data_IF_080617224914
#
_entry.id   IF_080617224914
#
_cell.length_a   1.000
_cell.length_b   1.000
_cell.length_c   1.000
_cell.angle_alpha   90.00
_cell.angle_beta   90.00
_cell.angle_gamma   90.00
#
_symmetry.space_group_name_H-M   'P 1'
#
loop_
_entity.id
_entity.type
_entity.pdbx_description
1 polymer ?
#
# COMPACT_ATOMS: atom_id res chain seq x y z
N UNK A 1 -100.26 -28.60 33.81
CA UNK A 1 -100.74 -29.96 33.98
C UNK A 1 -101.31 -30.54 32.50
N UNK A 2 -100.86 -30.98 32.38
CA UNK A 2 -101.62 -31.37 30.99
C UNK A 2 -101.05 -32.93 30.79
N UNK A 3 -102.21 -34.04 30.47
CA UNK A 3 -102.05 -35.02 30.83
C UNK A 3 -101.57 -36.18 29.92
N UNK A 4 -100.90 -37.48 30.71
CA UNK A 4 -100.54 -38.51 29.54
C UNK A 4 -100.62 -39.05 28.21
N UNK A 5 -100.24 -39.68 27.32
CA UNK A 5 -100.41 -40.69 26.34
C UNK A 5 -99.09 -41.36 26.49
N UNK A 6 -99.24 -42.77 26.39
CA UNK A 6 -98.53 -43.64 26.44
C UNK A 6 -98.85 -44.36 24.83
N UNK A 7 -97.81 -44.49 24.62
CA UNK A 7 -97.45 -44.86 23.10
C UNK A 7 -96.48 -45.98 22.86
N UNK A 8 -97.23 -47.38 23.11
CA UNK A 8 -96.43 -48.38 22.71
C UNK A 8 -96.27 -48.62 21.14
N UNK A 9 -95.33 -48.69 20.66
CA UNK A 9 -95.18 -49.06 19.67
C UNK A 9 -94.32 -50.82 19.13
N UNK A 10 -95.09 -51.72 18.69
CA UNK A 10 -94.45 -52.88 18.43
C UNK A 10 -95.37 -53.75 17.43
N UNK A 11 -94.95 -54.15 15.94
CA UNK A 11 -93.59 -54.68 15.64
C UNK A 11 -93.34 -54.48 14.16
N UNK A 12 -91.92 -54.80 13.90
CA UNK A 12 -92.21 -54.86 12.17
C UNK A 12 -90.84 -55.45 11.98
N UNK A 13 -90.70 -56.79 11.69
CA UNK A 13 -90.20 -57.48 10.43
C UNK A 13 -88.80 -58.09 11.04
N UNK A 14 -88.78 -59.72 11.02
CA UNK A 14 -88.08 -60.38 10.61
C UNK A 14 -87.05 -60.07 9.50
N UNK A 15 -85.90 -59.68 9.83
CA UNK A 15 -84.95 -59.40 8.69
C UNK A 15 -84.95 -60.73 7.92
N UNK A 16 -85.16 -60.75 6.57
CA UNK A 16 -84.76 -62.52 5.48
C UNK A 16 -83.69 -62.15 5.58
N UNK A 17 -82.15 -63.08 6.10
CA UNK A 17 -81.05 -63.33 5.89
C UNK A 17 -80.87 -63.77 4.27
N UNK A 18 -80.06 -62.76 3.65
CA UNK A 18 -79.64 -63.42 2.40
C UNK A 18 -78.36 -63.72 2.32
N UNK A 19 -78.01 -64.62 1.43
CA UNK A 19 -76.86 -65.37 1.19
C UNK A 19 -75.56 -64.52 1.18
N UNK A 20 -74.06 -64.82 1.75
CA UNK A 20 -73.26 -63.96 2.14
C UNK A 20 -73.13 -63.83 0.06
N UNK A 21 -72.35 -62.87 -0.63
CA UNK A 21 -72.02 -62.94 -1.55
C UNK A 21 -70.84 -62.87 -1.95
N UNK A 22 -69.93 -62.14 -2.70
CA UNK A 22 -68.45 -62.44 -2.87
C UNK A 22 -67.76 -61.00 -2.96
N UNK A 23 -68.95 -60.01 -2.61
CA UNK A 23 -68.57 -58.70 -2.55
C UNK A 23 -68.64 -58.38 -0.80
N UNK A 24 -69.13 -58.94 -0.16
CA UNK A 24 -69.13 -59.03 1.38
C UNK A 24 -68.24 -59.40 1.96
N UNK A 25 -67.55 -60.63 1.20
CA UNK A 25 -65.73 -60.83 1.66
C UNK A 25 -65.20 -60.18 1.10
N UNK A 26 -64.74 -58.94 1.30
CA UNK A 26 -63.56 -58.16 1.02
C UNK A 26 -62.58 -58.53 2.12
N UNK A 27 -61.26 -58.88 1.61
CA UNK A 27 -59.94 -58.94 2.61
C UNK A 27 -59.69 -57.15 2.94
N UNK A 28 -59.72 -57.47 4.56
CA UNK A 28 -59.32 -56.10 5.26
C UNK A 28 -57.83 -55.61 4.28
N UNK A 29 -57.94 -54.67 3.66
CA UNK A 29 -56.99 -53.82 3.11
C UNK A 29 -57.01 -52.99 4.15
N UNK A 30 -55.57 -52.68 4.53
CA UNK A 30 -54.74 -51.74 5.29
C UNK A 30 -55.37 -50.57 5.12
N UNK A 31 -55.50 -49.47 5.90
CA UNK A 31 -55.35 -47.98 5.85
C UNK A 31 -54.97 -47.05 4.59
N UNK A 32 -56.02 -47.26 3.90
CA UNK A 32 -55.44 -46.67 2.41
C UNK A 32 -55.80 -44.84 2.72
N UNK A 33 -55.07 -44.39 3.21
CA UNK A 33 -55.05 -42.96 3.10
C UNK A 33 -54.04 -42.30 2.56
N UNK A 34 -54.50 -40.88 1.57
CA UNK A 34 -53.81 -40.56 0.41
C UNK A 34 -52.42 -40.25 1.10
N UNK A 35 -51.10 -40.67 0.81
CA UNK A 35 -49.99 -40.61 1.29
C UNK A 35 -49.59 -39.14 1.38
N UNK A 36 -49.54 -37.81 1.99
CA UNK A 36 -49.22 -36.88 1.78
C UNK A 36 -47.17 -36.99 2.45
N UNK A 37 -46.29 -37.02 1.37
CA UNK A 37 -45.68 -37.49 1.73
C UNK A 37 -45.00 -35.86 2.37
N UNK A 38 -45.47 -36.02 3.92
CA UNK A 38 -44.46 -34.49 4.73
C UNK A 38 -43.08 -34.59 4.25
N UNK A 39 -42.44 -33.69 3.64
CA UNK A 39 -41.10 -33.57 3.45
C UNK A 39 -40.14 -33.45 5.12
N UNK A 40 -39.63 -34.48 5.12
CA UNK A 40 -39.21 -34.56 6.79
C UNK A 40 -38.29 -33.13 6.40
N UNK A 41 -38.05 -32.22 7.30
CA UNK A 41 -37.06 -30.87 7.46
C UNK A 41 -35.55 -32.15 7.60
N UNK A 42 -34.49 -32.19 6.26
CA UNK A 42 -33.80 -32.77 6.23
C UNK A 42 -32.42 -31.81 7.08
N UNK A 43 -31.83 -32.72 7.89
CA UNK A 43 -31.17 -31.27 9.22
C UNK A 43 -29.81 -31.22 8.26
N UNK A 44 -30.36 -30.39 7.70
CA UNK A 44 -29.44 -29.18 7.00
C UNK A 44 -28.57 -28.56 7.45
N UNK A 45 -28.94 -28.00 8.67
CA UNK A 45 -28.57 -27.24 9.72
C UNK A 45 -27.52 -28.13 10.33
N UNK A 46 -27.25 -29.50 10.77
CA UNK A 46 -26.26 -30.32 10.94
C UNK A 46 -25.07 -30.15 9.93
N UNK A 47 -25.02 -29.91 8.57
CA UNK A 47 -24.12 -29.69 7.81
C UNK A 47 -23.89 -28.01 7.88
N UNK A 48 -24.45 -27.20 8.20
CA UNK A 48 -24.15 -25.86 8.46
C UNK A 48 -23.35 -25.98 10.04
N UNK A 49 -24.04 -26.39 11.22
CA UNK A 49 -22.98 -26.51 12.26
C UNK A 49 -21.61 -27.35 12.17
N UNK A 50 -21.72 -28.41 11.36
CA UNK A 50 -20.29 -29.32 11.19
C UNK A 50 -19.76 -28.07 9.95
N UNK A 51 -19.92 -27.06 9.30
CA UNK A 51 -19.22 -26.55 8.50
C UNK A 51 -18.52 -25.14 9.38
N UNK A 52 -19.64 -24.70 9.94
CA UNK A 52 -18.59 -23.92 10.92
C UNK A 52 -17.76 -24.61 11.90
N UNK A 53 -17.96 -25.41 12.28
CA UNK A 53 -17.08 -26.03 13.12
C UNK A 53 -15.85 -26.45 12.26
N UNK A 54 -15.87 -26.95 11.37
CA UNK A 54 -14.42 -27.38 10.48
C UNK A 54 -13.83 -25.96 10.25
N UNK A 55 -14.63 -25.01 9.49
CA UNK A 55 -14.15 -23.31 9.36
C UNK A 55 -13.57 -22.83 10.38
N UNK A 56 -14.06 -23.01 12.06
CA UNK A 56 -12.92 -22.76 12.97
C UNK A 56 -12.13 -23.58 13.30
N UNK A 57 -12.05 -25.24 13.21
CA UNK A 57 -11.29 -25.44 13.53
C UNK A 57 -9.82 -25.25 12.27
N UNK A 58 -10.25 -25.21 11.14
CA UNK A 58 -9.41 -24.61 10.29
C UNK A 58 -8.56 -23.50 10.34
N UNK A 59 -9.36 -22.24 10.38
CA UNK A 59 -8.63 -21.16 11.46
C UNK A 59 -7.77 -20.98 12.00
N UNK A 60 -8.19 -21.94 13.54
CA UNK A 60 -7.31 -21.99 14.45
C UNK A 60 -6.05 -22.64 14.21
N UNK A 61 -6.49 -23.51 13.25
CA UNK A 61 -4.92 -24.58 13.14
C UNK A 61 -4.06 -23.17 12.26
N UNK A 62 -4.17 -22.75 11.14
CA UNK A 62 -3.98 -21.91 10.14
C UNK A 62 -3.32 -20.69 11.26
N UNK A 63 -4.13 -20.55 12.11
CA UNK A 63 -3.70 -19.44 12.97
C UNK A 63 -2.72 -19.60 14.19
N UNK A 64 -2.03 -21.33 14.25
CA UNK A 64 -1.68 -21.74 15.38
C UNK A 64 -0.72 -22.38 14.32
N UNK A 65 -0.14 -22.01 12.89
CA UNK A 65 0.94 -22.49 12.31
C UNK A 65 1.53 -21.23 11.47
N UNK A 66 0.93 -19.92 11.67
CA UNK A 66 1.23 -18.86 11.40
C UNK A 66 1.80 -18.75 12.45
N UNK A 67 1.43 -18.61 13.64
CA UNK A 67 1.78 -17.90 15.18
C UNK A 67 3.06 -18.87 15.11
N UNK A 68 3.23 -19.85 14.86
CA UNK A 68 4.54 -21.31 14.94
C UNK A 68 5.73 -20.64 14.12
N UNK A 69 4.95 -19.56 13.23
CA UNK A 69 6.02 -19.46 12.30
C UNK A 69 6.66 -18.17 12.64
N UNK A 70 5.74 -17.43 13.63
CA UNK A 70 5.95 -15.94 14.08
C UNK A 70 6.49 -15.54 15.69
N UNK A 71 6.11 -16.74 16.21
CA UNK A 71 7.02 -17.25 17.49
C UNK A 71 8.74 -17.32 17.56
N UNK A 72 9.32 -17.54 16.40
CA UNK A 72 10.86 -17.46 16.54
C UNK A 72 11.36 -16.36 17.64
N UNK A 73 10.82 -15.85 18.13
CA UNK A 73 11.54 -14.52 19.04
C UNK A 73 11.10 -15.07 20.63
N UNK A 74 10.26 -15.81 20.95
CA UNK A 74 10.35 -15.84 22.43
C UNK A 74 10.77 -17.13 23.21
N UNK A 75 12.05 -16.91 23.57
CA UNK A 75 13.32 -17.71 23.96
C UNK A 75 13.09 -17.85 25.62
N UNK A 76 12.79 -18.40 26.30
CA UNK A 76 12.71 -19.00 28.06
C UNK A 76 13.72 -20.28 28.10
N UNK A 77 14.72 -20.13 28.62
CA UNK A 77 15.29 -21.51 29.27
C UNK A 77 16.24 -22.86 28.53
N UNK A 78 17.72 -21.83 28.40
CA UNK A 78 18.58 -23.01 28.36
C UNK A 78 18.45 -24.21 27.08
N UNK A 79 18.96 -24.13 26.46
CA UNK A 79 19.52 -25.66 25.71
C UNK A 79 20.13 -24.86 24.75
N UNK A 80 21.07 -26.00 23.89
CA UNK A 80 22.56 -25.60 23.38
C UNK A 80 22.89 -24.67 22.34
N UNK A 81 23.71 -23.65 21.95
CA UNK A 81 23.77 -22.69 20.78
C UNK A 81 23.50 -23.96 19.19
N UNK A 82 22.19 -23.90 18.97
CA UNK A 82 22.02 -24.22 17.63
C UNK A 82 21.67 -22.52 16.74
N UNK A 83 22.88 -22.41 15.65
CA UNK A 83 23.07 -21.43 15.00
C UNK A 83 22.14 -21.30 14.60
N UNK A 84 21.26 -20.26 14.70
CA UNK A 84 20.89 -18.99 13.85
C UNK A 84 21.38 -18.50 13.18
N UNK A 85 20.96 -19.16 11.78
CA UNK A 85 21.13 -18.21 10.44
C UNK A 85 20.55 -16.99 10.33
N UNK A 86 20.40 -15.73 11.16
CA UNK A 86 20.30 -14.91 10.87
C UNK A 86 20.49 -14.67 9.22
N UNK A 87 20.14 -13.72 8.84
CA UNK A 87 20.95 -12.91 6.70
C UNK A 87 22.59 -12.54 7.68
N UNK A 88 23.22 -13.71 7.32
CA UNK A 88 24.61 -12.89 7.72
C UNK A 88 24.59 -11.60 6.34
N UNK A 89 24.55 -10.37 7.84
CA UNK A 89 25.00 -9.18 6.53
C UNK A 89 26.61 -9.57 5.85
N UNK A 90 26.38 -10.08 4.75
CA UNK A 90 27.51 -9.64 3.99
C UNK A 90 28.12 -9.05 4.38
N UNK A 91 29.71 -9.65 4.69
CA UNK A 91 31.42 -8.69 4.95
C UNK A 91 31.21 -7.20 4.36
N UNK A 92 30.94 -6.39 4.68
CA UNK A 92 30.54 -4.84 4.16
C UNK A 92 31.66 -4.51 3.48
N UNK A 93 32.14 -4.41 2.06
CA UNK A 93 33.40 -4.11 1.74
C UNK A 93 32.79 -2.63 0.89
N UNK A 94 33.62 -1.65 0.89
CA UNK A 94 33.60 -0.88 -0.37
C UNK A 94 33.96 -1.25 -1.50
N UNK A 95 33.48 -0.81 -2.29
CA UNK A 95 34.91 -1.39 -4.05
C UNK A 95 34.46 0.16 -4.86
N UNK A 96 35.11 1.15 -4.31
CA UNK A 96 35.08 2.21 -5.52
C UNK A 96 35.04 2.08 -6.95
N UNK A 97 35.63 1.42 -7.32
CA UNK A 97 35.71 0.85 -8.57
C UNK A 97 34.42 0.28 -9.53
N UNK A 98 33.42 0.19 -8.36
CA UNK A 98 32.04 -0.97 -9.17
C UNK A 98 31.33 0.44 -9.42
N UNK A 99 30.60 -0.31 -10.91
CA UNK A 99 29.64 1.01 -11.27
C UNK A 99 28.31 1.05 -10.50
N UNK A 100 28.00 1.20 -10.38
CA UNK A 100 26.36 2.01 -9.66
C UNK A 100 25.86 2.88 -10.87
N UNK A 101 24.62 2.90 -10.63
CA UNK A 101 23.34 2.79 -11.18
C UNK A 101 22.43 3.31 -10.29
N UNK A 102 22.22 4.62 -9.50
CA UNK A 102 20.81 5.01 -8.67
C UNK A 102 19.57 5.52 -9.43
N UNK A 103 18.69 4.99 -9.04
CA UNK A 103 17.32 5.04 -10.05
C UNK A 103 16.32 5.11 -8.14
N UNK A 104 15.68 6.46 -8.99
CA UNK A 104 14.90 7.44 -7.68
C UNK A 104 13.44 6.82 -8.15
N UNK A 105 13.18 5.44 -7.65
CA UNK A 105 11.98 5.15 -7.05
C UNK A 105 10.64 5.86 -6.39
N UNK A 106 10.86 7.02 -5.65
CA UNK A 106 10.06 7.75 -4.88
C UNK A 106 9.48 9.55 -5.45
N UNK A 107 8.17 9.84 -5.22
CA UNK A 107 8.01 11.26 -5.24
C UNK A 107 9.13 12.40 -5.18
N UNK A 108 10.29 12.22 -4.53
CA UNK A 108 11.23 13.07 -3.75
C UNK A 108 12.06 13.97 -4.78
N UNK A 109 11.54 15.04 -5.61
CA UNK A 109 12.66 15.41 -6.93
C UNK A 109 14.00 15.71 -6.45
N UNK A 110 15.11 15.17 -7.64
CA UNK A 110 16.05 15.34 -7.23
C UNK A 110 16.81 14.73 -6.67
N UNK A 111 16.31 13.15 -5.75
CA UNK A 111 17.08 12.88 -4.75
C UNK A 111 18.14 11.41 -5.40
N UNK A 112 17.80 11.22 -6.69
CA UNK A 112 19.04 10.55 -7.26
C UNK A 112 20.38 10.74 -7.64
N UNK A 113 20.00 12.83 -7.81
CA UNK A 113 21.09 13.53 -8.90
C UNK A 113 22.17 13.60 -7.18
N UNK A 114 21.17 14.20 -6.00
CA UNK A 114 21.75 14.46 -4.78
C UNK A 114 22.93 13.24 -4.21
N UNK A 115 22.28 11.52 -4.71
CA UNK A 115 23.20 10.66 -4.75
C UNK A 115 23.92 10.57 -5.58
N UNK A 116 24.37 11.06 -6.17
CA UNK A 116 24.88 10.69 -7.48
C UNK A 116 26.50 12.00 -6.78
N UNK A 117 26.04 12.83 -6.58
CA UNK A 117 27.47 14.05 -5.82
C UNK A 117 27.50 13.33 -4.96
N UNK A 118 27.34 13.07 -3.60
CA UNK A 118 27.43 12.34 -2.25
C UNK A 118 28.21 10.51 -2.92
N UNK A 119 27.60 10.18 -4.04
CA UNK A 119 28.56 8.75 -3.91
C UNK A 119 30.01 9.28 -4.84
N UNK A 120 29.82 10.13 -5.52
CA UNK A 120 31.03 10.69 -6.13
C UNK A 120 31.77 11.61 -5.29
N UNK A 121 31.48 12.00 -4.26
CA UNK A 121 32.44 13.08 -3.16
C UNK A 121 32.97 12.11 -2.08
N UNK A 122 32.07 11.15 -1.86
CA UNK A 122 32.39 9.93 -0.60
C UNK A 122 33.52 8.90 -1.48
N UNK A 123 33.55 8.99 -3.21
CA UNK A 123 34.42 7.48 -3.74
C UNK A 123 33.71 6.50 -3.43
N UNK A 124 32.38 6.65 -3.21
CA UNK A 124 31.42 4.75 -2.82
C UNK A 124 31.52 3.95 -3.96
N UNK A 125 31.47 4.52 -5.10
CA UNK A 125 31.41 4.06 -6.23
C UNK A 125 31.75 4.51 -7.55
N UNK A 126 31.64 4.56 -8.61
CA UNK A 126 31.48 5.18 -10.06
C UNK A 126 30.31 5.41 -10.61
N UNK A 127 29.71 6.26 -10.85
CA UNK A 127 28.26 6.20 -11.37
C UNK A 127 28.59 5.90 -12.47
N UNK A 128 27.56 5.52 -13.32
CA UNK A 128 27.36 4.66 -14.28
C UNK A 128 26.21 5.91 -15.21
N UNK A 129 25.34 5.66 -14.32
CA UNK A 129 23.98 6.89 -13.99
C UNK A 129 22.95 6.72 -13.13
N UNK A 130 22.22 8.46 -12.87
CA UNK A 130 21.30 9.07 -12.02
C UNK A 130 20.09 9.43 -12.46
N UNK A 131 18.97 8.83 -12.17
CA UNK A 131 17.52 8.60 -12.94
C UNK A 131 16.60 8.54 -11.95
N UNK A 132 15.55 8.99 -12.81
CA UNK A 132 13.91 8.20 -12.19
C UNK A 132 14.39 6.87 -12.44
N UNK A 133 13.23 6.19 -11.63
CA UNK A 133 12.93 4.78 -11.78
C UNK A 133 11.60 4.84 -12.86
N UNK A 134 11.59 3.56 -13.48
CA UNK A 134 10.30 3.35 -13.94
C UNK A 134 8.80 3.75 -13.45
N UNK A 135 8.75 3.89 -12.04
CA UNK A 135 8.13 3.96 -11.15
C UNK A 135 8.27 4.74 -9.87
N UNK A 136 7.29 5.17 -9.41
CA UNK A 136 7.56 6.51 -8.14
C UNK A 136 6.74 6.11 -7.14
N UNK A 137 6.32 4.85 -7.30
CA UNK A 137 5.84 3.91 -5.77
C UNK A 137 6.47 3.24 -5.22
N UNK A 138 7.86 2.99 -5.58
CA UNK A 138 8.33 1.83 -4.71
C UNK A 138 8.21 1.84 -3.42
N UNK A 139 8.19 1.07 -2.51
CA UNK A 139 8.17 1.14 -0.96
C UNK A 139 9.25 0.86 -0.32
N UNK A 140 9.87 0.24 -1.33
CA UNK A 140 10.95 -0.32 -0.27
C UNK A 140 12.76 0.00 -1.25
N UNK A 141 13.67 0.23 -0.34
CA UNK A 141 14.82 0.84 -0.70
C UNK A 141 15.57 -0.91 -0.77
N UNK A 142 16.80 -0.92 -1.89
CA UNK A 142 17.58 -2.02 -1.61
C UNK A 142 18.53 -1.31 -2.86
N UNK A 143 19.86 -2.22 -2.78
CA UNK A 143 20.75 -2.48 -4.02
C UNK A 143 20.67 -3.79 -4.03
N UNK A 144 20.54 -3.34 -5.96
CA UNK A 144 20.63 -5.01 -6.20
C UNK A 144 21.73 -4.70 -7.18
N UNK A 145 22.48 -6.29 -7.17
CA UNK A 145 23.53 -6.98 -7.72
C UNK A 145 23.20 -8.26 -8.44
N UNK A 146 23.75 -8.01 -10.02
CA UNK A 146 24.63 -9.68 -10.91
C UNK A 146 24.48 -10.79 -9.95
N UNK A 147 26.25 -10.35 -9.84
CA UNK A 147 27.32 -11.27 -9.75
C UNK A 147 27.47 -11.49 -7.77
N UNK A 148 27.45 -13.05 -7.87
CA UNK A 148 27.61 -13.30 -6.11
C UNK A 148 28.94 -12.70 -5.99
N UNK A 149 30.14 -12.05 -6.66
CA UNK A 149 31.06 -11.39 -5.99
C UNK A 149 31.11 -10.09 -6.17
N UNK A 150 30.04 -9.58 -6.15
CA UNK A 150 29.49 -8.00 -6.10
C UNK A 150 28.66 -7.84 -4.38
N UNK A 151 28.63 -9.36 -3.56
CA UNK A 151 27.84 -9.26 -2.79
C UNK A 151 28.09 -8.61 -1.83
N UNK A 152 29.52 -8.61 -1.05
CA UNK A 152 30.34 -7.63 -0.45
C UNK A 152 30.10 -6.21 -0.91
N UNK A 153 30.42 -5.97 -2.00
CA UNK A 153 30.37 -4.59 -2.40
C UNK A 153 29.17 -3.54 -2.17
N UNK A 154 27.71 -4.19 -2.61
CA UNK A 154 26.72 -4.10 -2.08
C UNK A 154 25.82 -4.01 -1.36
N UNK A 155 26.43 -4.59 -0.06
CA UNK A 155 26.79 -4.44 1.50
C UNK A 155 27.42 -3.44 2.10
N UNK A 156 28.75 -3.02 1.28
CA UNK A 156 29.02 -1.77 1.61
C UNK A 156 28.64 -0.51 1.46
N UNK A 157 28.00 -0.47 -0.12
CA UNK A 157 27.33 0.34 -0.42
C UNK A 157 25.50 0.53 0.13
N UNK A 158 25.33 -0.10 0.10
CA UNK A 158 23.97 -0.35 1.36
C UNK A 158 24.32 -0.36 2.83
N UNK A 159 25.47 0.06 3.20
CA UNK A 159 25.41 0.22 4.75
C UNK A 159 25.73 1.68 4.89
N UNK A 160 26.14 2.59 3.89
CA UNK A 160 26.64 3.73 3.67
C UNK A 160 25.63 4.58 3.46
N UNK A 161 24.50 4.09 2.59
CA UNK A 161 23.47 4.27 1.96
C UNK A 161 21.96 4.48 3.25
N UNK A 162 22.54 4.28 4.66
CA UNK A 162 21.29 4.11 5.90
C UNK A 162 21.23 2.62 5.97
N UNK A 163 21.87 1.55 5.72
CA UNK A 163 21.86 -0.13 5.71
C UNK A 163 20.04 -0.46 4.72
N UNK A 164 20.26 0.19 3.72
CA UNK A 164 19.31 -0.76 2.93
C UNK A 164 19.14 -2.15 2.96
N UNK A 165 18.58 -2.76 2.43
CA UNK A 165 18.21 -4.30 1.98
C UNK A 165 19.37 -4.60 0.84
N UNK A 166 19.87 -5.68 0.58
CA UNK A 166 20.36 -5.65 -0.59
C UNK A 166 19.86 -7.39 -1.50
N UNK A 167 19.77 -7.43 -2.46
CA UNK A 167 19.41 -8.76 -3.65
C UNK A 167 20.00 -8.74 -4.30
N UNK A 168 19.73 -10.03 -4.59
CA UNK A 168 20.54 -10.44 -6.07
C UNK A 168 19.00 -10.56 -6.86
N UNK A 169 19.47 -9.92 -8.25
CA UNK A 169 18.84 -10.57 -9.12
C UNK A 169 19.30 -9.80 -10.54
N UNK A 170 18.90 -10.54 -11.88
CA UNK A 170 20.14 -9.81 -13.21
C UNK A 170 19.22 -9.63 -13.82
N UNK A 171 17.61 -8.82 -13.27
CA UNK A 171 16.56 -8.04 -14.12
C UNK A 171 17.23 -6.67 -15.06
N UNK A 172 18.19 -6.08 -14.18
CA UNK A 172 18.81 -5.07 -14.12
C UNK A 172 20.14 -5.55 -15.01
N UNK A 173 20.42 -6.65 -15.59
CA UNK A 173 22.13 -6.27 -16.29
C UNK A 173 21.96 -5.57 -17.50
N UNK A 174 20.75 -5.31 -17.97
CA UNK A 174 20.68 -4.21 -19.36
C UNK A 174 21.38 -3.22 -19.28
N UNK A 175 21.46 -2.63 -17.77
CA UNK A 175 21.62 -1.31 -17.42
C UNK A 175 23.46 -0.84 -17.88
N UNK A 176 24.02 -2.58 -17.62
CA UNK A 176 25.44 -2.23 -17.70
C UNK A 176 26.06 -1.86 -16.19
N UNK A 177 25.27 -1.47 -15.00
CA UNK A 177 25.77 -1.41 -14.03
C UNK A 177 25.82 -2.80 -13.37
N UNK A 178 27.43 -2.27 -12.16
CA UNK A 178 27.45 -3.64 -10.90
C UNK A 178 26.71 -3.68 -10.38
N UNK A 179 26.24 -2.73 -10.12
CA UNK A 179 25.50 -2.13 -8.66
C UNK A 179 24.52 -1.45 -8.86
N UNK A 180 23.05 -1.75 -8.37
CA UNK A 180 21.76 -1.04 -9.26
C UNK A 180 21.33 -0.32 -7.66
N UNK A 181 20.94 0.78 -7.15
CA UNK A 181 20.66 1.71 -6.02
C UNK A 181 18.74 1.87 -6.81
N UNK A 182 18.16 1.14 -6.32
CA UNK A 182 16.58 1.46 -6.24
C UNK A 182 16.20 1.86 -4.49
N UNK A 183 15.80 3.15 -5.04
CA UNK A 183 15.16 4.19 -3.50
C UNK A 183 13.88 4.11 -3.75
N UNK A 184 13.20 3.56 -2.50
CA UNK A 184 11.62 3.64 -2.04
C UNK A 184 11.79 4.87 -1.19
N UNK A 185 10.29 4.85 -0.81
CA UNK A 185 9.57 5.71 0.60
C UNK A 185 9.56 5.54 1.36
N UNK A 186 10.34 3.97 2.09
CA UNK A 186 11.18 4.10 3.36
C UNK A 186 12.72 4.33 3.29
N UNK A 187 13.17 5.05 1.97
CA UNK A 187 14.28 5.65 2.04
C UNK A 187 14.44 6.41 3.21
N UNK A 188 16.09 6.50 4.30
CA UNK A 188 16.10 7.57 5.41
C UNK A 188 17.37 7.38 5.53
N UNK A 189 17.92 7.22 4.01
CA UNK A 189 19.67 7.42 4.37
C UNK A 189 20.17 9.00 3.78
N UNK A 190 21.52 9.38 3.46
CA UNK A 190 22.00 10.80 3.52
C UNK A 190 21.59 10.83 2.14
N UNK A 191 21.72 12.37 1.92
CA UNK A 191 21.19 12.70 0.51
C UNK A 191 19.90 13.43 0.26
N UNK A 192 19.05 13.66 1.01
CA UNK A 192 17.85 13.69 1.34
C UNK A 192 17.55 15.35 1.31
N UNK A 193 18.54 15.89 2.46
CA UNK A 193 18.63 17.28 2.35
C UNK A 193 19.15 17.36 1.34
N UNK A 194 20.22 17.58 0.86
CA UNK A 194 20.97 17.40 -0.60
C UNK A 194 19.63 17.43 -1.86
N UNK A 195 18.86 16.41 -2.03
CA UNK A 195 17.54 16.55 -2.74
C UNK A 195 16.68 17.81 -3.12
N UNK A 196 15.95 17.91 -0.94
CA UNK A 196 15.17 18.66 -0.93
C UNK A 196 16.03 20.42 -1.35
N UNK A 197 17.65 20.65 -0.92
CA UNK A 197 18.16 22.22 -1.74
C UNK A 197 18.16 22.27 -3.03
N UNK A 198 18.73 21.19 -3.78
CA UNK A 198 18.63 21.28 -5.45
C UNK A 198 17.16 21.18 -5.67
N UNK A 199 16.37 20.91 -5.12
CA UNK A 199 14.53 20.89 -5.04
C UNK A 199 14.38 22.43 -4.73
N UNK A 200 14.29 22.86 -3.98
CA UNK A 200 14.32 24.55 -3.08
C UNK A 200 15.45 25.58 -4.03
N UNK A 201 15.99 24.79 -4.98
CA UNK A 201 17.47 25.96 -5.62
C UNK A 201 16.24 25.91 -6.94
N UNK A 202 15.80 25.25 -7.48
CA UNK A 202 14.26 25.72 -7.98
C UNK A 202 13.68 26.33 -6.69
N UNK A 203 14.17 27.73 -6.71
CA UNK A 203 12.86 28.21 -5.81
C UNK A 203 11.10 27.72 -6.42
N UNK A 204 10.19 27.57 -5.67
CA UNK A 204 9.41 27.93 -6.00
C UNK A 204 8.98 29.19 -6.68
N UNK A 205 8.80 29.48 -8.46
CA UNK A 205 8.93 30.80 -8.77
C UNK A 205 8.66 31.93 -7.82
N UNK A 206 9.58 32.49 -7.37
CA UNK A 206 9.47 33.43 -6.13
C UNK A 206 7.78 34.12 -6.33
N UNK A 207 6.86 33.36 -5.39
CA UNK A 207 5.94 34.15 -5.06
C UNK A 207 5.43 35.29 -5.71
N UNK A 208 5.78 35.60 -6.51
CA UNK A 208 5.44 37.39 -6.74
C UNK A 208 4.95 37.76 -6.11
N UNK A 209 5.01 38.36 -4.63
CA UNK A 209 3.97 39.37 -3.95
C UNK A 209 3.50 40.47 -5.05
N UNK A 210 2.57 39.85 -5.46
CA UNK A 210 1.79 41.61 -6.58
C UNK A 210 1.36 42.36 -5.28
N UNK A 211 1.80 43.69 -5.27
CA UNK A 211 1.24 44.44 -4.14
C UNK A 211 -0.37 44.70 -5.12
N UNK A 212 -1.48 44.23 -4.55
CA UNK A 212 -2.91 44.23 -4.85
C UNK A 212 -3.32 45.62 -5.04
N UNK A 213 -2.93 46.94 -4.60
CA UNK A 213 -2.94 48.34 -4.62
C UNK A 213 -1.98 48.95 -6.17
N UNK A 214 -1.16 48.64 -6.33
CA UNK A 214 -0.01 49.08 -7.07
C UNK A 214 0.49 48.27 -8.30
N UNK A 215 0.50 46.94 -8.36
CA UNK A 215 0.64 45.64 -9.62
C UNK A 215 2.10 45.67 -9.13
N UNK A 216 2.99 46.66 -8.35
CA UNK A 216 4.57 46.50 -8.53
C UNK A 216 4.73 44.89 -7.90
N UNK A 217 6.01 44.08 -8.25
CA UNK A 217 6.01 42.99 -7.56
C UNK A 217 6.86 43.31 -6.33
N UNK A 218 6.56 42.80 -5.16
CA UNK A 218 7.56 42.60 -3.78
C UNK A 218 8.52 42.38 -3.76
N UNK A 219 9.71 42.32 -3.46
CA UNK A 219 11.29 41.83 -3.31
C UNK A 219 10.63 41.09 -1.59
N UNK A 220 11.10 39.49 -1.63
CA UNK A 220 10.60 38.73 -0.19
C UNK A 220 11.89 39.08 0.79
N UNK A 221 13.04 39.58 0.18
CA UNK A 221 14.18 39.91 1.06
C UNK A 221 14.60 41.21 1.44
N UNK A 222 13.59 42.24 0.62
CA UNK A 222 13.71 43.60 1.54
C UNK A 222 12.32 44.10 1.01
N UNK A 223 11.15 43.66 1.09
CA UNK A 223 9.81 44.47 1.17
C UNK A 223 9.53 45.36 0.45
N UNK A 224 10.18 45.96 -0.65
CA UNK A 224 10.53 46.83 -1.37
C UNK A 224 9.95 46.62 -2.64
N UNK A 225 9.14 47.43 -3.24
CA UNK A 225 8.24 47.55 -4.65
C UNK A 225 9.43 47.00 -5.75
N UNK A 226 9.37 46.34 -6.79
CA UNK A 226 10.19 46.31 -8.02
C UNK A 226 9.25 46.25 -8.97
N UNK A 227 9.25 47.20 -10.10
CA UNK A 227 8.89 47.08 -11.59
C UNK A 227 8.67 46.11 -12.25
N UNK A 228 7.51 45.66 -12.40
CA UNK A 228 7.46 44.14 -13.70
C UNK A 228 8.01 44.24 -15.01
N UNK A 229 8.05 45.41 -15.31
CA UNK A 229 9.00 46.44 -16.61
C UNK A 229 10.55 45.71 -16.68
N UNK A 230 10.94 46.64 -15.61
CA UNK A 230 12.46 46.99 -15.60
C UNK A 230 13.24 45.94 -14.77
N UNK A 231 12.44 45.29 -13.83
CA UNK A 231 13.16 44.45 -12.66
C UNK A 231 13.48 45.87 -11.48
N UNK A 232 13.57 46.69 -12.02
CA UNK A 232 14.28 48.03 -10.60
C UNK A 232 13.58 48.00 -9.45
N UNK A 233 14.09 48.49 -8.50
CA UNK A 233 13.37 48.72 -7.18
C UNK A 233 12.79 50.36 -7.49
N UNK A 234 11.26 50.38 -7.12
CA UNK A 234 10.99 51.39 -6.53
C UNK A 234 11.27 52.05 -5.46
N UNK A 235 11.56 52.92 -5.26
CA UNK A 235 11.96 54.27 -4.48
C UNK A 235 10.81 54.54 -3.50
N UNK A 236 10.30 54.37 -2.54
CA UNK A 236 9.50 55.09 -1.29
C UNK A 236 9.03 56.48 -1.61
N UNK A 237 10.28 56.71 -2.22
CA UNK A 237 9.93 58.56 -1.75
C UNK A 237 9.73 59.29 -2.81
N UNK A 238 9.67 58.84 -4.01
CA UNK A 238 9.31 59.26 -5.38
C UNK A 238 8.20 58.17 -6.27
N UNK A 239 8.21 56.95 -5.35
CA UNK A 239 7.55 56.08 -6.21
C UNK A 239 7.82 56.03 -7.74
N UNK A 240 9.15 56.11 -7.90
CA UNK A 240 9.89 55.90 -9.55
C UNK A 240 10.98 54.81 -9.13
N UNK A 241 11.35 54.07 -10.59
CA UNK A 241 12.01 53.19 -11.14
C UNK A 241 13.61 53.64 -10.26
N UNK A 242 14.29 52.99 -9.43
CA UNK A 242 16.00 53.01 -8.98
C UNK A 242 16.62 52.36 -10.10
N UNK A 243 17.33 53.11 -11.10
CA UNK A 243 19.17 52.89 -11.59
C UNK A 243 19.37 52.09 -10.58
N UNK A 244 19.75 50.83 -10.82
CA UNK A 244 21.04 49.67 -10.11
C UNK A 244 22.43 50.28 -10.30
N UNK A 245 22.66 50.96 -11.38
CA UNK A 245 23.83 51.47 -11.47
C UNK A 245 24.33 52.90 -10.76
N UNK A 246 23.17 53.97 -10.27
CA UNK A 246 23.48 55.24 -9.94
C UNK A 246 22.48 54.97 -8.87
N UNK A 247 21.86 54.47 -8.89
CA UNK A 247 20.95 54.44 -7.41
C UNK A 247 20.24 55.36 -7.15
N UNK A 248 19.75 56.47 -8.07
CA UNK A 248 19.13 57.46 -8.36
C UNK A 248 17.79 56.80 -9.18
N UNK A 249 16.78 58.40 -8.69
CA UNK A 249 15.27 57.68 -9.50
C UNK A 249 15.25 58.27 -10.68
N UNK A 250 14.90 57.47 -11.41
CA UNK A 250 15.15 57.46 -12.68
C UNK A 250 13.45 57.69 -13.28
N UNK A 251 13.61 59.03 -13.81
CA UNK A 251 11.67 58.92 -15.12
C UNK A 251 11.12 58.23 -15.46
N UNK A 252 10.33 57.50 -15.41
CA UNK A 252 9.69 56.14 -15.96
C UNK A 252 9.43 56.23 -17.32
N UNK A 253 8.80 57.84 -18.27
CA UNK A 253 9.18 58.21 -18.99
C UNK A 253 10.28 58.05 -20.45
N UNK A 254 11.49 58.15 -19.55
CA UNK A 254 12.62 58.02 -19.91
C UNK A 254 12.80 56.10 -19.91
N UNK A 255 12.05 55.51 -19.76
CA UNK A 255 12.85 54.64 -20.12
C UNK A 255 12.64 53.73 -21.08
N UNK A 256 13.21 53.03 -21.86
CA UNK A 256 13.00 52.23 -22.99
C UNK A 256 11.58 51.26 -22.78
N UNK A 257 10.42 51.56 -23.75
CA UNK A 257 9.34 51.18 -23.64
C UNK A 257 10.19 49.43 -24.07
N UNK A 258 9.50 48.43 -23.82
CA UNK A 258 10.03 46.86 -24.70
C UNK A 258 8.62 46.90 -24.39
#
# INVERSE_FOLDING_TARGET
>A
MAQKNEGTSTPRGARQHYPEDRFDRIPRSGRVGAHRITARPRYVWQYLVAALLGFALLTTVGIAIVSGLGNIGKFTGDRPATTSNAPSTPDAVLDPTATVAVLNGTEIPNLAAALDQLITQQQWGTILFSGSAAASDVQISAVFYSDSADESAAAGLAAELGGISTYQTEEYQQYGARLIVLLGADYAGPGLDEAQALTGGSAPAEEVQIDPETGYQIDPTTGQLIDPATGWLIDPDTGWPVDPETGAPVDPATLPAE
#
